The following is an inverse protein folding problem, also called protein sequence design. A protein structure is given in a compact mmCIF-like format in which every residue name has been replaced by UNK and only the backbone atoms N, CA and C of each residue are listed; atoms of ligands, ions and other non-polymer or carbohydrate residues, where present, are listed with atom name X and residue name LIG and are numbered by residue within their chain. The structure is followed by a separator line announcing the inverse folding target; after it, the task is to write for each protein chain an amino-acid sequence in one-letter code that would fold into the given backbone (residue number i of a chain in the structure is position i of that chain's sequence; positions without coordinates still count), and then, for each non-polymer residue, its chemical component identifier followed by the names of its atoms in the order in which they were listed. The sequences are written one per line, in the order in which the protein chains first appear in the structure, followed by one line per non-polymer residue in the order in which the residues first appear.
data_IF_989635978135
#
_entry.id   IF_989635978135
#
_cell.length_a   1.000
_cell.length_b   1.000
_cell.length_c   1.000
_cell.angle_alpha   90.00
_cell.angle_beta   90.00
_cell.angle_gamma   90.00
#
_symmetry.space_group_name_H-M   'P 1'
#
loop_
_entity.id
_entity.type
_entity.pdbx_description
1 polymer ?
2 non-polymer ?
3 non-polymer ?
4 non-polymer ?
5 non-polymer ?
6 water ?
#
# COMPACT_ATOMS: atom_id res chain seq x y z
N UNK A 1 -14.74 7.31 9.09
CA UNK A 1 -13.95 8.43 9.30
C UNK A 1 -12.54 8.29 8.71
N UNK A 2 -11.60 8.95 9.32
CA UNK A 2 -10.22 9.07 8.79
C UNK A 2 -9.56 7.72 8.72
N UNK A 3 -9.59 6.90 9.78
CA UNK A 3 -8.92 5.57 9.74
C UNK A 3 -9.54 4.70 8.65
N UNK A 4 -10.87 4.69 8.55
CA UNK A 4 -11.52 3.92 7.49
C UNK A 4 -11.03 4.44 6.14
N UNK A 5 -10.88 5.75 5.99
CA UNK A 5 -10.49 6.33 4.67
C UNK A 5 -9.10 5.84 4.30
N UNK A 6 -8.21 5.70 5.28
CA UNK A 6 -6.88 5.16 4.99
C UNK A 6 -7.05 3.74 4.43
N UNK A 7 -7.97 2.95 4.98
CA UNK A 7 -8.17 1.56 4.50
C UNK A 7 -8.75 1.63 3.08
N UNK A 8 -9.72 2.50 2.84
CA UNK A 8 -10.32 2.68 1.49
C UNK A 8 -9.25 3.02 0.44
N UNK A 9 -8.45 4.03 0.73
CA UNK A 9 -7.37 4.48 -0.20
C UNK A 9 -6.37 3.36 -0.46
N UNK A 10 -5.96 2.68 0.61
CA UNK A 10 -5.02 1.55 0.48
C UNK A 10 -5.61 0.43 -0.37
N UNK A 11 -6.94 0.22 -0.36
CA UNK A 11 -7.59 -0.87 -1.09
C UNK A 11 -7.50 -0.65 -2.59
N UNK A 12 -7.24 0.59 -3.04
CA UNK A 12 -7.05 0.84 -4.50
C UNK A 12 -5.96 1.87 -4.67
N UNK A 13 -4.81 1.64 -4.08
CA UNK A 13 -3.85 2.72 -3.83
C UNK A 13 -3.25 3.27 -5.14
N UNK A 14 -2.91 2.40 -6.10
CA UNK A 14 -2.33 2.84 -7.41
C UNK A 14 -3.28 3.86 -8.04
N UNK A 15 -4.57 3.56 -8.08
CA UNK A 15 -5.56 4.40 -8.77
C UNK A 15 -5.74 5.69 -7.99
N UNK A 16 -5.91 5.62 -6.67
CA UNK A 16 -6.11 6.87 -5.87
C UNK A 16 -4.86 7.72 -5.96
N UNK A 17 -3.66 7.12 -5.87
CA UNK A 17 -2.40 7.88 -5.81
C UNK A 17 -2.30 8.74 -7.10
N UNK A 18 -2.52 8.11 -8.24
CA UNK A 18 -2.43 8.72 -9.57
C UNK A 18 -3.50 9.80 -9.71
N UNK A 19 -4.74 9.45 -9.42
CA UNK A 19 -5.89 10.37 -9.64
C UNK A 19 -5.75 11.57 -8.74
N UNK A 20 -5.32 11.38 -7.48
CA UNK A 20 -5.16 12.56 -6.60
C UNK A 20 -4.00 13.42 -7.03
N UNK A 21 -2.88 12.85 -7.43
CA UNK A 21 -1.76 13.63 -7.91
C UNK A 21 -2.17 14.38 -9.18
N UNK A 22 -2.94 13.75 -10.08
CA UNK A 22 -3.34 14.44 -11.34
C UNK A 22 -4.26 15.59 -10.98
N UNK A 23 -5.15 15.38 -10.02
CA UNK A 23 -6.04 16.44 -9.53
C UNK A 23 -5.20 17.62 -9.05
N UNK A 24 -4.13 17.38 -8.32
CA UNK A 24 -3.18 18.40 -7.85
C UNK A 24 -2.53 19.13 -9.01
N UNK A 25 -1.89 18.41 -9.90
CA UNK A 25 -1.19 19.01 -11.06
C UNK A 25 -2.13 19.76 -11.97
N UNK A 26 -3.37 19.31 -12.16
CA UNK A 26 -4.34 20.04 -13.04
C UNK A 26 -4.91 21.27 -12.30
N UNK A 27 -5.09 21.20 -10.96
CA UNK A 27 -5.60 22.37 -10.22
C UNK A 27 -4.52 23.46 -10.13
N UNK A 28 -3.26 23.08 -10.08
CA UNK A 28 -2.12 23.98 -9.80
C UNK A 28 -1.04 23.73 -10.82
N UNK A 29 -1.29 24.12 -12.09
CA UNK A 29 -0.34 23.73 -13.14
C UNK A 29 1.08 24.24 -12.91
N UNK A 30 1.25 25.34 -12.17
CA UNK A 30 2.59 25.92 -11.92
C UNK A 30 3.41 24.97 -11.03
N UNK A 31 2.75 24.09 -10.27
CA UNK A 31 3.45 23.05 -9.44
C UNK A 31 4.34 22.14 -10.30
N UNK A 32 4.15 22.06 -11.62
CA UNK A 32 5.00 21.22 -12.49
C UNK A 32 6.42 21.76 -12.55
N UNK A 33 6.65 22.97 -12.07
CA UNK A 33 8.01 23.53 -11.86
C UNK A 33 8.86 22.48 -11.12
N UNK A 34 8.25 21.64 -10.25
CA UNK A 34 8.98 20.65 -9.42
C UNK A 34 8.91 19.29 -10.11
N UNK A 35 8.25 19.22 -11.25
CA UNK A 35 7.94 17.94 -11.91
C UNK A 35 8.13 18.19 -13.40
N UNK A 36 9.33 18.59 -13.79
CA UNK A 36 9.57 19.02 -15.20
C UNK A 36 9.29 17.92 -16.23
N UNK A 37 9.46 16.64 -15.87
CA UNK A 37 9.29 15.47 -16.78
C UNK A 37 7.80 15.15 -17.02
N UNK A 38 6.89 15.78 -16.29
CA UNK A 38 5.44 15.54 -16.46
C UNK A 38 4.76 16.60 -17.35
N UNK A 39 5.54 17.51 -17.91
CA UNK A 39 5.02 18.66 -18.71
C UNK A 39 4.63 18.13 -20.09
N UNK A 40 3.61 18.72 -20.68
CA UNK A 40 3.16 18.42 -22.05
C UNK A 40 2.58 17.03 -22.25
N UNK A 41 1.93 16.44 -21.24
CA UNK A 41 1.39 15.07 -21.32
C UNK A 41 0.01 15.04 -20.67
N UNK A 42 -0.96 14.45 -21.37
CA UNK A 42 -2.36 14.25 -20.88
C UNK A 42 -2.26 13.33 -19.67
N UNK A 43 -3.34 13.27 -18.87
CA UNK A 43 -3.45 12.26 -17.79
C UNK A 43 -3.07 10.85 -18.27
N UNK A 44 -3.68 10.34 -19.34
CA UNK A 44 -3.48 8.96 -19.82
C UNK A 44 -1.99 8.75 -20.15
N UNK A 45 -1.35 9.75 -20.75
CA UNK A 45 0.10 9.71 -21.07
C UNK A 45 0.91 9.58 -19.79
N UNK A 46 0.66 10.44 -18.80
CA UNK A 46 1.34 10.37 -17.50
C UNK A 46 1.20 8.98 -16.90
N UNK A 47 0.01 8.37 -16.91
CA UNK A 47 -0.31 7.06 -16.26
C UNK A 47 0.36 5.89 -16.99
N UNK A 48 1.04 6.20 -18.09
CA UNK A 48 1.85 5.22 -18.87
C UNK A 48 3.35 5.45 -18.68
N UNK A 49 3.78 6.51 -17.97
CA UNK A 49 5.20 6.85 -17.71
C UNK A 49 5.65 6.15 -16.41
N UNK A 50 6.64 5.25 -16.51
CA UNK A 50 7.00 4.35 -15.38
C UNK A 50 7.22 5.14 -14.09
N UNK A 51 7.99 6.24 -14.10
CA UNK A 51 8.33 6.91 -12.83
C UNK A 51 7.04 7.56 -12.30
N UNK A 52 6.15 8.03 -13.17
CA UNK A 52 4.89 8.62 -12.67
C UNK A 52 4.12 7.58 -11.83
N UNK A 53 4.01 6.35 -12.32
CA UNK A 53 3.26 5.30 -11.59
C UNK A 53 4.00 4.90 -10.34
N UNK A 54 5.29 4.62 -10.52
CA UNK A 54 6.17 4.12 -9.43
C UNK A 54 6.25 5.16 -8.33
N UNK A 55 6.59 6.40 -8.66
CA UNK A 55 6.86 7.46 -7.65
C UNK A 55 5.54 7.87 -6.98
N UNK A 56 4.44 8.05 -7.73
CA UNK A 56 3.10 8.42 -7.18
C UNK A 56 2.70 7.39 -6.12
N UNK A 57 2.83 6.10 -6.45
CA UNK A 57 2.48 5.03 -5.51
C UNK A 57 3.40 5.11 -4.28
N UNK A 58 4.69 5.28 -4.46
CA UNK A 58 5.60 5.31 -3.28
C UNK A 58 5.30 6.51 -2.42
N UNK A 59 4.98 7.64 -3.00
CA UNK A 59 4.56 8.84 -2.22
C UNK A 59 3.32 8.52 -1.38
N UNK A 60 2.35 7.90 -2.02
CA UNK A 60 1.03 7.62 -1.40
C UNK A 60 1.20 6.57 -0.30
N UNK A 61 2.05 5.57 -0.56
CA UNK A 61 2.37 4.49 0.40
C UNK A 61 2.80 5.22 1.68
N UNK A 62 3.77 6.15 1.58
CA UNK A 62 4.29 6.77 2.80
C UNK A 62 3.25 7.72 3.34
N UNK A 63 2.48 8.39 2.47
CA UNK A 63 1.48 9.36 3.01
C UNK A 63 0.47 8.58 3.89
N UNK A 64 0.08 7.39 3.44
CA UNK A 64 -0.93 6.57 4.20
C UNK A 64 -0.29 6.11 5.52
N UNK A 65 0.99 5.78 5.54
CA UNK A 65 1.71 5.44 6.79
C UNK A 65 1.70 6.60 7.77
N UNK A 66 1.96 7.80 7.26
CA UNK A 66 2.02 9.03 8.11
C UNK A 66 0.63 9.31 8.65
N UNK A 67 -0.38 9.18 7.80
CA UNK A 67 -1.79 9.27 8.24
C UNK A 67 -2.06 8.22 9.29
N UNK A 68 -1.62 6.99 9.10
CA UNK A 68 -1.96 5.88 10.01
C UNK A 68 -1.29 6.06 11.36
N UNK A 69 -0.11 6.66 11.39
CA UNK A 69 0.68 6.85 12.64
C UNK A 69 0.16 8.08 13.40
N UNK A 70 -0.70 8.88 12.78
CA UNK A 70 -1.18 10.16 13.37
C UNK A 70 -2.14 9.87 14.53
N UNK A 71 -2.25 10.79 15.48
CA UNK A 71 -3.31 10.76 16.52
C UNK A 71 -4.23 11.96 16.24
N UNK A 72 -5.52 11.72 16.07
CA UNK A 72 -6.50 12.80 15.83
C UNK A 72 -5.98 13.70 14.69
N UNK A 73 -5.44 13.10 13.63
CA UNK A 73 -5.07 13.82 12.39
C UNK A 73 -3.80 14.64 12.63
N UNK A 74 -3.08 14.39 13.73
CA UNK A 74 -1.80 15.09 14.03
C UNK A 74 -0.64 14.12 13.82
N UNK A 75 0.18 14.38 12.77
CA UNK A 75 1.25 13.42 12.44
C UNK A 75 2.31 13.40 13.54
N UNK A 76 3.08 12.32 13.61
CA UNK A 76 4.31 12.24 14.44
C UNK A 76 5.33 13.27 13.99
N UNK A 77 6.01 13.91 14.94
CA UNK A 77 7.19 14.77 14.70
C UNK A 77 8.25 14.02 13.88
N UNK A 78 8.45 12.73 14.11
CA UNK A 78 9.49 11.96 13.38
C UNK A 78 9.12 11.87 11.90
N UNK A 79 7.82 11.78 11.61
CA UNK A 79 7.40 11.66 10.21
C UNK A 79 7.54 13.04 9.56
N UNK A 80 7.27 14.14 10.29
CA UNK A 80 7.41 15.49 9.68
C UNK A 80 8.89 15.73 9.39
N UNK A 81 9.75 15.37 10.35
CA UNK A 81 11.22 15.55 10.17
C UNK A 81 11.71 14.76 8.95
N UNK A 82 11.23 13.52 8.75
CA UNK A 82 11.61 12.70 7.58
C UNK A 82 11.23 13.44 6.30
N UNK A 83 10.00 13.97 6.26
CA UNK A 83 9.51 14.72 5.10
C UNK A 83 10.32 15.99 4.86
N UNK A 84 10.72 16.72 5.88
CA UNK A 84 11.53 17.95 5.69
C UNK A 84 12.92 17.51 5.22
N UNK A 85 13.47 16.41 5.76
CA UNK A 85 14.92 16.09 5.61
C UNK A 85 15.22 15.32 4.31
N UNK A 86 14.24 14.69 3.68
CA UNK A 86 14.40 13.95 2.41
C UNK A 86 15.06 14.79 1.32
N UNK A 87 16.13 14.27 0.71
CA UNK A 87 16.91 14.91 -0.39
C UNK A 87 15.94 15.35 -1.50
N UNK A 88 14.85 14.60 -1.70
CA UNK A 88 13.90 14.79 -2.80
C UNK A 88 13.05 16.03 -2.56
N UNK A 89 12.99 16.52 -1.32
CA UNK A 89 12.12 17.66 -0.90
C UNK A 89 12.94 18.92 -0.64
N UNK A 90 14.24 18.87 -0.98
CA UNK A 90 15.18 19.99 -0.81
C UNK A 90 14.58 21.29 -1.36
N UNK A 91 13.93 21.21 -2.52
CA UNK A 91 13.27 22.40 -3.10
C UNK A 91 12.23 23.07 -2.20
N UNK A 92 11.39 22.31 -1.51
CA UNK A 92 9.95 22.62 -1.32
C UNK A 92 9.68 23.58 -0.14
N UNK A 93 8.48 24.16 -0.11
CA UNK A 93 7.95 25.00 0.97
C UNK A 93 6.61 24.43 1.44
N UNK A 94 6.11 24.92 2.57
CA UNK A 94 4.84 24.40 3.13
C UNK A 94 3.68 24.65 2.15
N UNK A 95 3.69 25.74 1.35
CA UNK A 95 2.67 26.03 0.33
C UNK A 95 2.53 24.87 -0.64
N UNK A 96 3.60 24.17 -0.95
CA UNK A 96 3.52 23.01 -1.89
C UNK A 96 2.65 21.93 -1.26
N UNK A 97 2.80 21.73 0.04
CA UNK A 97 2.02 20.69 0.78
C UNK A 97 0.59 21.13 0.97
N UNK A 98 0.36 22.42 1.22
CA UNK A 98 -1.01 22.95 1.44
C UNK A 98 -1.81 22.71 0.16
N UNK A 99 -1.19 23.01 -0.97
CA UNK A 99 -1.86 22.81 -2.28
C UNK A 99 -2.17 21.34 -2.50
N UNK A 100 -1.25 20.43 -2.21
CA UNK A 100 -1.56 19.00 -2.40
C UNK A 100 -2.80 18.65 -1.58
N UNK A 101 -2.89 19.11 -0.33
CA UNK A 101 -4.00 18.68 0.52
C UNK A 101 -5.28 19.42 0.15
N UNK A 102 -5.18 20.63 -0.37
CA UNK A 102 -6.40 21.28 -0.88
C UNK A 102 -6.95 20.38 -2.02
N UNK A 103 -6.10 20.01 -2.97
CA UNK A 103 -6.53 19.17 -4.11
C UNK A 103 -7.06 17.82 -3.63
N UNK A 104 -6.46 17.22 -2.60
CA UNK A 104 -6.90 15.90 -2.09
C UNK A 104 -8.30 16.02 -1.46
N UNK A 105 -8.54 17.10 -0.73
CA UNK A 105 -9.83 17.31 -0.05
C UNK A 105 -10.89 17.54 -1.12
N UNK A 106 -10.58 18.33 -2.14
CA UNK A 106 -11.56 18.64 -3.20
C UNK A 106 -11.86 17.36 -3.98
N UNK A 107 -10.85 16.54 -4.26
CA UNK A 107 -11.06 15.22 -4.91
C UNK A 107 -12.05 14.39 -4.09
N UNK A 108 -11.82 14.26 -2.77
CA UNK A 108 -12.72 13.53 -1.87
C UNK A 108 -14.14 14.15 -1.89
N UNK A 109 -14.23 15.48 -1.88
CA UNK A 109 -15.54 16.21 -1.83
C UNK A 109 -16.31 15.97 -3.12
N UNK A 110 -15.63 15.69 -4.23
CA UNK A 110 -16.29 15.49 -5.56
C UNK A 110 -16.52 14.00 -5.83
N UNK A 111 -15.97 13.11 -5.01
CA UNK A 111 -15.99 11.65 -5.27
C UNK A 111 -17.39 11.13 -5.02
N UNK A 112 -17.70 9.91 -5.38
CA UNK A 112 -19.07 9.49 -5.00
C UNK A 112 -19.25 9.14 -3.52
N UNK A 113 -18.27 9.40 -2.63
CA UNK A 113 -17.96 8.48 -1.51
C UNK A 113 -17.86 9.16 -0.15
N UNK A 114 -18.07 8.35 0.90
CA UNK A 114 -18.28 8.82 2.28
C UNK A 114 -16.92 9.08 2.95
N UNK A 115 -15.98 9.70 2.21
CA UNK A 115 -14.69 10.15 2.81
C UNK A 115 -15.02 11.18 3.88
N UNK A 116 -14.20 11.19 4.93
CA UNK A 116 -14.26 12.22 6.01
C UNK A 116 -13.39 13.38 5.55
N UNK A 117 -13.91 14.21 4.63
CA UNK A 117 -13.09 15.24 3.94
C UNK A 117 -12.57 16.24 4.97
N UNK A 118 -13.35 16.49 6.02
CA UNK A 118 -13.04 17.40 7.16
C UNK A 118 -11.74 16.95 7.82
N UNK A 119 -11.65 15.68 8.08
CA UNK A 119 -10.45 15.09 8.74
C UNK A 119 -9.24 15.21 7.84
N UNK A 120 -9.37 14.98 6.55
CA UNK A 120 -8.20 15.14 5.64
C UNK A 120 -7.74 16.61 5.59
N UNK A 121 -8.67 17.56 5.70
CA UNK A 121 -8.33 19.00 5.65
C UNK A 121 -7.52 19.34 6.89
N UNK A 122 -7.95 18.83 8.05
CA UNK A 122 -7.26 18.99 9.35
C UNK A 122 -5.87 18.36 9.27
N UNK A 123 -5.79 17.12 8.78
CA UNK A 123 -4.52 16.40 8.58
C UNK A 123 -3.58 17.26 7.70
N UNK A 124 -4.07 17.78 6.58
CA UNK A 124 -3.18 18.60 5.76
C UNK A 124 -2.67 19.82 6.52
N UNK A 125 -3.55 20.52 7.22
CA UNK A 125 -3.18 21.71 8.03
C UNK A 125 -2.16 21.34 9.10
N UNK A 126 -2.42 20.27 9.81
CA UNK A 126 -1.56 19.81 10.94
C UNK A 126 -0.22 19.30 10.42
N UNK A 127 -0.18 18.69 9.22
CA UNK A 127 1.09 18.27 8.60
C UNK A 127 1.89 19.53 8.22
N UNK A 128 1.25 20.50 7.62
CA UNK A 128 1.91 21.79 7.29
C UNK A 128 2.52 22.41 8.55
N UNK A 129 1.76 22.50 9.63
CA UNK A 129 2.27 22.98 10.94
C UNK A 129 3.48 22.16 11.41
N UNK A 130 3.40 20.82 11.33
CA UNK A 130 4.50 19.93 11.75
C UNK A 130 5.73 20.16 10.83
N UNK A 131 5.49 20.36 9.53
CA UNK A 131 6.60 20.59 8.59
C UNK A 131 7.30 21.91 8.98
N UNK A 132 6.53 22.99 9.20
CA UNK A 132 7.08 24.31 9.57
C UNK A 132 7.86 24.17 10.88
N UNK A 133 7.25 23.53 11.87
CA UNK A 133 7.91 23.31 13.18
C UNK A 133 9.20 22.54 12.98
N UNK A 134 9.24 21.62 12.01
CA UNK A 134 10.45 20.78 11.77
C UNK A 134 11.42 21.42 10.75
N UNK A 135 11.18 22.66 10.32
CA UNK A 135 12.20 23.47 9.65
C UNK A 135 11.90 23.77 8.21
N UNK A 136 10.72 23.44 7.69
CA UNK A 136 10.42 23.76 6.29
C UNK A 136 9.99 25.23 6.20
N UNK A 137 10.48 25.92 5.19
CA UNK A 137 10.18 27.35 4.95
C UNK A 137 8.80 27.44 4.30
N UNK B 1 11.64 -5.25 13.82
CA UNK B 1 10.78 -6.38 14.13
C UNK B 1 9.58 -6.44 13.21
N UNK B 2 8.50 -7.09 13.64
CA UNK B 2 7.34 -7.34 12.74
C UNK B 2 6.68 -6.03 12.33
N UNK B 3 6.46 -5.12 13.26
CA UNK B 3 5.80 -3.83 12.94
C UNK B 3 6.61 -3.02 11.95
N UNK B 4 7.95 -2.95 12.12
CA UNK B 4 8.81 -2.26 11.15
C UNK B 4 8.69 -2.95 9.79
N UNK B 5 8.68 -4.29 9.77
CA UNK B 5 8.61 -5.07 8.52
C UNK B 5 7.31 -4.75 7.77
N UNK B 6 6.22 -4.59 8.51
CA UNK B 6 4.94 -4.12 7.87
C UNK B 6 5.15 -2.75 7.21
N UNK B 7 5.87 -1.84 7.85
CA UNK B 7 6.15 -0.53 7.29
C UNK B 7 7.02 -0.68 6.04
N UNK B 8 8.07 -1.47 6.14
CA UNK B 8 9.01 -1.68 5.04
C UNK B 8 8.21 -2.22 3.81
N UNK B 9 7.43 -3.25 4.03
CA UNK B 9 6.65 -3.88 2.91
C UNK B 9 5.67 -2.86 2.35
N UNK B 10 4.91 -2.19 3.22
CA UNK B 10 3.94 -1.15 2.77
C UNK B 10 4.66 -0.04 1.99
N UNK B 11 5.92 0.31 2.33
CA UNK B 11 6.59 1.44 1.66
C UNK B 11 6.75 1.19 0.18
N UNK B 12 6.91 -0.07 -0.18
CA UNK B 12 7.13 -0.46 -1.61
C UNK B 12 6.24 -1.63 -1.96
N UNK B 13 4.97 -1.52 -1.61
CA UNK B 13 4.12 -2.71 -1.52
C UNK B 13 3.96 -3.41 -2.87
N UNK B 14 3.88 -2.66 -3.97
CA UNK B 14 3.66 -3.22 -5.33
C UNK B 14 4.85 -4.12 -5.73
N UNK B 15 6.06 -3.73 -5.34
CA UNK B 15 7.30 -4.48 -5.69
C UNK B 15 7.40 -5.74 -4.84
N UNK B 16 7.27 -5.61 -3.52
CA UNK B 16 7.34 -6.74 -2.62
C UNK B 16 6.22 -7.70 -2.99
N UNK B 17 5.02 -7.21 -3.21
CA UNK B 17 3.86 -8.07 -3.50
C UNK B 17 4.20 -8.94 -4.73
N UNK B 18 4.68 -8.37 -5.82
CA UNK B 18 4.99 -9.14 -7.04
C UNK B 18 6.12 -10.14 -6.77
N UNK B 19 7.18 -9.69 -6.12
CA UNK B 19 8.39 -10.53 -5.91
C UNK B 19 8.07 -11.71 -5.02
N UNK B 20 7.33 -11.54 -3.95
CA UNK B 20 6.97 -12.64 -3.04
C UNK B 20 6.00 -13.61 -3.75
N UNK B 21 5.00 -13.11 -4.45
CA UNK B 21 4.01 -13.95 -5.12
C UNK B 21 4.77 -14.77 -6.17
N UNK B 22 5.69 -14.16 -6.87
CA UNK B 22 6.45 -14.93 -7.91
C UNK B 22 7.28 -15.98 -7.19
N UNK B 23 7.88 -15.63 -6.09
CA UNK B 23 8.67 -16.61 -5.30
C UNK B 23 7.79 -17.83 -4.95
N UNK B 24 6.57 -17.59 -4.51
CA UNK B 24 5.55 -18.62 -4.18
C UNK B 24 5.25 -19.44 -5.43
N UNK B 25 4.94 -18.79 -6.55
CA UNK B 25 4.49 -19.53 -7.75
C UNK B 25 5.64 -20.42 -8.27
N UNK B 26 6.86 -19.92 -8.15
CA UNK B 26 8.05 -20.62 -8.68
C UNK B 26 8.42 -21.76 -7.75
N UNK B 27 8.24 -21.58 -6.44
CA UNK B 27 8.61 -22.65 -5.50
C UNK B 27 7.59 -23.77 -5.60
N UNK B 28 6.34 -23.45 -5.88
CA UNK B 28 5.18 -24.37 -5.82
C UNK B 28 4.38 -24.29 -7.10
N UNK B 29 4.93 -24.79 -8.22
CA UNK B 29 4.29 -24.54 -9.51
C UNK B 29 2.86 -25.11 -9.65
N UNK B 30 2.51 -26.18 -8.95
CA UNK B 30 1.12 -26.72 -9.01
C UNK B 30 0.14 -25.68 -8.49
N UNK B 31 0.58 -24.70 -7.70
CA UNK B 31 -0.30 -23.63 -7.18
C UNK B 31 -0.84 -22.77 -8.30
N UNK B 32 -0.37 -22.88 -9.55
CA UNK B 32 -1.02 -22.16 -10.70
C UNK B 32 -2.36 -22.80 -11.09
N UNK B 33 -2.76 -23.92 -10.51
CA UNK B 33 -4.13 -24.42 -10.76
C UNK B 33 -5.14 -23.36 -10.24
N UNK B 34 -4.69 -22.47 -9.34
CA UNK B 34 -5.60 -21.44 -8.80
C UNK B 34 -5.51 -20.14 -9.60
N UNK B 35 -4.58 -20.05 -10.56
CA UNK B 35 -4.23 -18.79 -11.26
C UNK B 35 -4.04 -19.13 -12.73
N UNK B 36 -5.10 -19.62 -13.35
CA UNK B 36 -4.91 -20.22 -14.71
C UNK B 36 -4.46 -19.16 -15.74
N UNK B 37 -4.77 -17.90 -15.45
CA UNK B 37 -4.45 -16.67 -16.22
C UNK B 37 -2.93 -16.45 -16.36
N UNK B 38 -2.15 -17.00 -15.42
CA UNK B 38 -0.72 -16.68 -15.22
C UNK B 38 0.13 -17.85 -15.73
N UNK B 39 -0.48 -18.87 -16.31
CA UNK B 39 0.22 -20.07 -16.83
C UNK B 39 0.99 -19.66 -18.09
N UNK B 40 2.18 -20.24 -18.23
CA UNK B 40 2.94 -20.19 -19.49
C UNK B 40 3.53 -18.81 -19.69
N UNK B 41 3.79 -18.07 -18.58
CA UNK B 41 4.38 -16.74 -18.63
C UNK B 41 5.60 -16.64 -17.70
N UNK B 42 6.63 -15.94 -18.14
CA UNK B 42 7.82 -15.72 -17.31
C UNK B 42 7.52 -14.63 -16.28
N UNK B 43 8.44 -14.47 -15.32
CA UNK B 43 8.26 -13.42 -14.28
C UNK B 43 8.07 -12.06 -14.96
N UNK B 44 8.88 -11.71 -15.97
CA UNK B 44 8.79 -10.35 -16.60
C UNK B 44 7.55 -10.30 -17.51
N UNK B 45 7.00 -11.40 -18.06
CA UNK B 45 5.71 -11.30 -18.79
C UNK B 45 4.58 -11.09 -17.76
N UNK B 46 4.68 -11.67 -16.55
CA UNK B 46 3.59 -11.44 -15.55
C UNK B 46 3.67 -9.98 -15.06
N UNK B 47 4.86 -9.48 -14.75
CA UNK B 47 4.98 -8.10 -14.24
C UNK B 47 4.51 -7.06 -15.27
N UNK B 48 4.30 -7.43 -16.53
CA UNK B 48 3.96 -6.45 -17.57
C UNK B 48 2.45 -6.35 -17.65
N UNK B 49 1.76 -7.32 -17.05
CA UNK B 49 0.30 -7.49 -17.14
C UNK B 49 -0.36 -6.67 -16.01
N UNK B 50 -1.41 -5.91 -16.36
CA UNK B 50 -2.12 -4.97 -15.46
C UNK B 50 -2.61 -5.72 -14.24
N UNK B 51 -3.43 -6.76 -14.42
CA UNK B 51 -4.19 -7.38 -13.31
C UNK B 51 -3.16 -8.07 -12.42
N UNK B 52 -1.99 -8.46 -12.95
CA UNK B 52 -0.94 -9.09 -12.11
C UNK B 52 -0.49 -8.11 -11.01
N UNK B 53 0.03 -6.96 -11.38
CA UNK B 53 0.44 -5.94 -10.40
C UNK B 53 -0.74 -5.55 -9.52
N UNK B 54 -1.88 -5.30 -10.14
CA UNK B 54 -3.09 -4.78 -9.47
C UNK B 54 -3.62 -5.78 -8.43
N UNK B 55 -3.74 -7.06 -8.76
CA UNK B 55 -4.34 -8.05 -7.83
C UNK B 55 -3.27 -8.44 -6.77
N UNK B 56 -1.99 -8.58 -7.14
CA UNK B 56 -0.94 -8.95 -6.14
C UNK B 56 -0.87 -7.85 -5.10
N UNK B 57 -0.87 -6.60 -5.56
CA UNK B 57 -0.86 -5.43 -4.64
C UNK B 57 -2.01 -5.59 -3.65
N UNK B 58 -3.22 -5.80 -4.17
CA UNK B 58 -4.42 -5.74 -3.29
C UNK B 58 -4.43 -6.91 -2.33
N UNK B 59 -3.88 -8.03 -2.76
CA UNK B 59 -3.70 -9.19 -1.86
C UNK B 59 -2.74 -8.79 -0.71
N UNK B 60 -1.58 -8.21 -0.99
CA UNK B 60 -0.56 -7.87 0.01
C UNK B 60 -1.06 -6.72 0.89
N UNK B 61 -1.89 -5.85 0.36
CA UNK B 61 -2.48 -4.80 1.19
C UNK B 61 -3.33 -5.46 2.27
N UNK B 62 -4.21 -6.38 1.88
CA UNK B 62 -5.04 -7.05 2.91
C UNK B 62 -4.12 -7.82 3.88
N UNK B 63 -3.12 -8.54 3.37
CA UNK B 63 -2.17 -9.26 4.24
C UNK B 63 -1.57 -8.28 5.27
N UNK B 64 -1.23 -7.07 4.86
CA UNK B 64 -0.58 -6.09 5.77
C UNK B 64 -1.60 -5.59 6.79
N UNK B 65 -2.86 -5.41 6.37
CA UNK B 65 -3.92 -4.97 7.29
C UNK B 65 -4.05 -6.05 8.38
N UNK B 66 -4.12 -7.32 7.99
CA UNK B 66 -4.32 -8.46 8.93
C UNK B 66 -3.11 -8.55 9.80
N UNK B 67 -1.90 -8.33 9.23
CA UNK B 67 -0.66 -8.41 10.05
C UNK B 67 -0.66 -7.28 11.10
N UNK B 68 -1.06 -6.10 10.73
CA UNK B 68 -1.00 -4.90 11.62
C UNK B 68 -2.08 -5.02 12.69
N UNK B 69 -3.19 -5.70 12.41
CA UNK B 69 -4.28 -5.92 13.41
C UNK B 69 -3.96 -7.08 14.36
N UNK B 70 -2.96 -7.88 14.02
CA UNK B 70 -2.55 -9.05 14.84
C UNK B 70 -1.95 -8.59 16.17
N UNK B 71 -2.14 -9.38 17.21
CA UNK B 71 -1.42 -9.18 18.51
C UNK B 71 -0.37 -10.27 18.63
N UNK B 72 0.91 -9.94 18.88
CA UNK B 72 1.96 -10.97 19.06
C UNK B 72 1.90 -12.02 17.92
N UNK B 73 1.76 -11.55 16.68
CA UNK B 73 1.68 -12.34 15.42
C UNK B 73 0.47 -13.27 15.39
N UNK B 74 -0.55 -13.01 16.20
CA UNK B 74 -1.76 -13.86 16.15
C UNK B 74 -2.82 -13.03 15.51
N UNK B 75 -3.32 -13.45 14.35
CA UNK B 75 -4.29 -12.61 13.68
C UNK B 75 -5.65 -12.69 14.35
N UNK B 76 -6.48 -11.68 14.12
CA UNK B 76 -7.87 -11.66 14.63
C UNK B 76 -8.68 -12.76 13.97
N UNK B 77 -9.54 -13.42 14.76
CA UNK B 77 -10.43 -14.46 14.21
C UNK B 77 -11.30 -13.81 13.13
N UNK B 78 -11.72 -12.54 13.32
CA UNK B 78 -12.60 -11.88 12.32
C UNK B 78 -11.84 -11.80 10.99
N UNK B 79 -10.54 -11.55 11.03
CA UNK B 79 -9.81 -11.40 9.75
C UNK B 79 -9.67 -12.77 9.08
N UNK B 80 -9.35 -13.79 9.86
CA UNK B 80 -9.30 -15.18 9.33
C UNK B 80 -10.65 -15.48 8.67
N UNK B 81 -11.76 -15.13 9.33
CA UNK B 81 -13.11 -15.44 8.78
C UNK B 81 -13.23 -14.76 7.41
N UNK B 82 -12.87 -13.48 7.32
CA UNK B 82 -12.96 -12.75 6.02
C UNK B 82 -12.23 -13.55 4.95
N UNK B 83 -11.04 -14.04 5.25
CA UNK B 83 -10.26 -14.72 4.23
C UNK B 83 -10.94 -16.06 3.88
N UNK B 84 -11.52 -16.75 4.86
CA UNK B 84 -12.26 -18.01 4.57
C UNK B 84 -13.49 -17.70 3.67
N UNK B 85 -14.19 -16.61 3.96
CA UNK B 85 -15.52 -16.33 3.39
C UNK B 85 -15.42 -15.60 2.05
N UNK B 86 -14.26 -15.06 1.69
CA UNK B 86 -14.10 -14.46 0.34
C UNK B 86 -14.44 -15.46 -0.79
N UNK B 87 -15.36 -15.03 -1.67
CA UNK B 87 -15.73 -15.78 -2.92
C UNK B 87 -14.46 -16.35 -3.56
N UNK B 88 -13.45 -15.50 -3.73
CA UNK B 88 -12.27 -15.85 -4.56
C UNK B 88 -11.45 -16.94 -3.85
N UNK B 89 -11.74 -17.20 -2.59
CA UNK B 89 -11.03 -18.24 -1.82
C UNK B 89 -11.88 -19.49 -1.65
N UNK B 90 -12.94 -19.66 -2.45
CA UNK B 90 -13.82 -20.85 -2.35
C UNK B 90 -13.04 -22.14 -2.59
N UNK B 91 -12.15 -22.17 -3.55
CA UNK B 91 -11.47 -23.49 -3.71
C UNK B 91 -10.58 -23.96 -2.50
N UNK B 92 -10.16 -23.09 -1.58
CA UNK B 92 -8.80 -23.22 -1.00
C UNK B 92 -8.81 -24.02 0.28
N UNK B 93 -7.65 -24.53 0.66
CA UNK B 93 -7.39 -25.20 1.94
C UNK B 93 -6.20 -24.51 2.63
N UNK B 94 -6.00 -24.79 3.89
CA UNK B 94 -4.94 -24.13 4.69
C UNK B 94 -3.58 -24.43 4.06
N UNK B 95 -3.38 -25.59 3.40
CA UNK B 95 -2.12 -25.87 2.69
C UNK B 95 -1.73 -24.77 1.69
N UNK B 96 -2.70 -24.19 0.98
CA UNK B 96 -2.38 -23.12 0.01
C UNK B 96 -1.71 -21.97 0.78
N UNK B 97 -2.31 -21.55 1.90
CA UNK B 97 -1.75 -20.46 2.75
C UNK B 97 -0.41 -20.86 3.41
N UNK B 98 -0.25 -22.08 3.94
CA UNK B 98 1.04 -22.54 4.52
C UNK B 98 2.13 -22.31 3.48
N UNK B 99 1.90 -22.77 2.25
CA UNK B 99 2.89 -22.68 1.15
C UNK B 99 3.24 -21.21 0.83
N UNK B 100 2.25 -20.32 0.85
CA UNK B 100 2.51 -18.89 0.60
C UNK B 100 3.47 -18.38 1.67
N UNK B 101 3.22 -18.71 2.95
CA UNK B 101 4.04 -18.14 4.01
C UNK B 101 5.38 -18.81 4.02
N UNK B 102 5.47 -20.08 3.66
CA UNK B 102 6.83 -20.70 3.53
C UNK B 102 7.64 -19.88 2.54
N UNK B 103 7.06 -19.60 1.37
CA UNK B 103 7.73 -18.83 0.31
C UNK B 103 8.08 -17.43 0.81
N UNK B 104 7.17 -16.83 1.59
CA UNK B 104 7.40 -15.45 2.08
C UNK B 104 8.59 -15.46 3.04
N UNK B 105 8.61 -16.43 3.95
CA UNK B 105 9.69 -16.49 4.95
C UNK B 105 11.03 -16.73 4.28
N UNK B 106 11.04 -17.62 3.28
CA UNK B 106 12.28 -17.96 2.53
C UNK B 106 12.76 -16.73 1.77
N UNK B 107 11.83 -15.94 1.27
CA UNK B 107 12.16 -14.68 0.55
C UNK B 107 12.87 -13.73 1.48
N UNK B 108 12.29 -13.57 2.67
CA UNK B 108 12.84 -12.61 3.64
C UNK B 108 14.25 -13.09 4.03
N UNK B 109 14.41 -14.38 4.28
CA UNK B 109 15.72 -14.95 4.74
C UNK B 109 16.79 -14.78 3.66
N UNK B 110 16.41 -14.75 2.40
CA UNK B 110 17.34 -14.63 1.26
C UNK B 110 17.60 -13.15 0.97
N UNK B 111 16.83 -12.19 1.50
CA UNK B 111 16.87 -10.78 0.99
C UNK B 111 18.09 -10.10 1.59
N UNK B 112 18.49 -8.92 1.20
CA UNK B 112 19.65 -8.44 2.01
C UNK B 112 19.33 -7.96 3.43
N UNK B 113 18.09 -8.09 3.91
CA UNK B 113 17.53 -7.11 4.85
C UNK B 113 17.15 -7.73 6.19
N UNK B 114 17.00 -6.89 7.21
CA UNK B 114 16.83 -7.38 8.60
C UNK B 114 15.33 -7.59 8.89
N UNK B 115 14.67 -8.29 7.99
CA UNK B 115 13.29 -8.75 8.24
C UNK B 115 13.29 -9.68 9.44
N UNK B 116 12.25 -9.60 10.25
CA UNK B 116 12.07 -10.47 11.43
C UNK B 116 11.44 -11.77 10.90
N UNK B 117 12.25 -12.61 10.27
CA UNK B 117 11.68 -13.77 9.53
C UNK B 117 10.99 -14.73 10.51
N UNK B 118 11.46 -14.85 11.71
CA UNK B 118 10.86 -15.71 12.77
C UNK B 118 9.40 -15.30 13.03
N UNK B 119 9.18 -14.00 13.14
CA UNK B 119 7.82 -13.45 13.37
C UNK B 119 6.88 -13.73 12.20
N UNK B 120 7.38 -13.64 10.96
CA UNK B 120 6.53 -13.92 9.80
C UNK B 120 6.22 -15.43 9.77
N UNK B 121 7.16 -16.26 10.22
CA UNK B 121 6.94 -17.71 10.31
C UNK B 121 5.80 -17.95 11.31
N UNK B 122 5.90 -17.40 12.51
CA UNK B 122 4.86 -17.48 13.56
C UNK B 122 3.52 -17.01 13.00
N UNK B 123 3.52 -15.83 12.40
CA UNK B 123 2.31 -15.23 11.84
C UNK B 123 1.68 -16.18 10.82
N UNK B 124 2.45 -16.73 9.87
CA UNK B 124 1.86 -17.70 8.95
C UNK B 124 1.29 -18.92 9.68
N UNK B 125 2.02 -19.54 10.63
CA UNK B 125 1.49 -20.69 11.37
C UNK B 125 0.19 -20.32 12.08
N UNK B 126 0.15 -19.16 12.72
CA UNK B 126 -1.02 -18.72 13.53
C UNK B 126 -2.13 -18.34 12.58
N UNK B 127 -1.83 -17.82 11.38
CA UNK B 127 -2.93 -17.55 10.41
C UNK B 127 -3.49 -18.88 9.87
N UNK B 128 -2.67 -19.87 9.50
CA UNK B 128 -3.16 -21.25 9.16
C UNK B 128 -4.08 -21.77 10.29
N UNK B 129 -3.63 -21.68 11.51
CA UNK B 129 -4.47 -22.21 12.62
C UNK B 129 -5.82 -21.47 12.67
N UNK B 130 -5.77 -20.13 12.59
CA UNK B 130 -6.95 -19.25 12.62
C UNK B 130 -7.86 -19.54 11.42
N UNK B 131 -7.31 -19.85 10.24
CA UNK B 131 -8.19 -20.15 9.07
C UNK B 131 -8.94 -21.47 9.34
N UNK B 132 -8.26 -22.43 9.94
CA UNK B 132 -8.87 -23.72 10.36
C UNK B 132 -10.01 -23.45 11.36
N UNK B 133 -9.72 -22.70 12.42
CA UNK B 133 -10.69 -22.30 13.48
C UNK B 133 -11.89 -21.59 12.83
N UNK B 134 -11.66 -20.79 11.77
CA UNK B 134 -12.74 -20.02 11.10
C UNK B 134 -13.40 -20.82 9.99
N UNK B 135 -13.02 -22.10 9.78
CA UNK B 135 -13.82 -22.99 8.93
C UNK B 135 -13.16 -23.50 7.68
N UNK B 136 -11.92 -23.17 7.42
CA UNK B 136 -11.24 -23.64 6.19
C UNK B 136 -10.75 -25.06 6.41
N UNK B 137 -10.93 -25.90 5.40
CA UNK B 137 -10.44 -27.30 5.42
C UNK B 137 -8.93 -27.31 5.14
X LIG C 1 9.77 12.31 -3.91
X LIG C 1 6.76 11.29 -0.21
X LIG C 1 4.63 15.60 -0.75
X LIG C 1 7.67 16.61 -4.34
X LIG C 1 9.09 11.69 -2.89
X LIG C 1 9.30 10.34 -2.53
X LIG C 1 8.46 10.03 -1.51
X LIG C 1 7.73 11.21 -1.22
X LIG C 1 8.35 8.70 -0.82
X LIG C 1 10.23 9.37 -3.17
X LIG C 1 9.52 8.86 -4.43
X LIG C 1 10.45 7.97 -5.20
X LIG C 1 10.06 6.86 -5.59
X LIG C 1 11.62 8.35 -5.47
X LIG C 1 5.93 12.40 -0.05
X LIG C 1 4.83 12.41 0.89
X LIG C 1 4.18 13.61 0.71
X LIG C 1 4.96 14.33 -0.32
X LIG C 1 4.46 11.25 1.76
X LIG C 1 3.03 14.26 1.40
X LIG C 1 2.63 13.85 2.57
X LIG C 1 5.25 16.24 -1.82
X LIG C 1 4.85 17.47 -2.38
X LIG C 1 5.73 17.74 -3.42
X LIG C 1 6.63 16.69 -3.44
X LIG C 1 3.66 18.27 -1.91
X LIG C 1 5.73 18.88 -4.35
X LIG C 1 4.73 19.75 -4.51
X LIG C 1 8.47 15.49 -4.48
X LIG C 1 9.50 15.45 -5.54
X LIG C 1 10.07 14.25 -5.43
X LIG C 1 9.41 13.58 -4.27
X LIG C 1 9.80 16.53 -6.59
X LIG C 1 11.22 13.64 -6.22
X LIG C 1 11.13 13.72 -7.71
X LIG C 1 10.16 12.68 -8.09
X LIG C 1 10.04 11.64 -7.37
X LIG C 1 9.45 12.93 -9.08
X LIG C 1 8.11 12.27 -2.06
X LIG C 1 5.93 13.54 -0.72
X LIG C 1 6.35 15.77 -2.44
X LIG C 1 8.46 14.35 -3.76
X LIG C 1 7.36 14.07 -2.17
X LIG D 1 1.33 13.59 -4.48
X LIG D 1 0.12 12.93 -4.33
X LIG D 1 0.00 11.62 -4.74
X LIG D 1 1.08 10.98 -5.33
X LIG D 1 2.29 11.66 -5.47
X LIG D 1 2.43 12.98 -5.05
X LIG D 1 7.19 11.68 -9.24
X LIG D 1 3.76 13.72 -5.19
X LIG D 1 4.68 13.17 -6.26
X LIG D 1 4.18 12.58 -7.40
X LIG D 1 5.01 12.09 -8.41
X LIG D 1 6.38 12.16 -8.26
X LIG D 1 6.92 12.71 -7.10
X LIG D 1 6.07 13.20 -6.12
X LIG D 1 -1.19 10.96 -4.61
X LIG E 1 -15.91 5.08 1.67
X LIG E 1 -16.81 6.03 1.11
X LIG E 1 -15.87 5.26 3.17
X LIG E 1 -15.71 3.99 3.79
X LIG E 1 -14.76 6.21 3.52
X LIG E 1 -13.51 5.65 3.22
X LIG F 1 -11.92 8.30 12.86
X LIG F 1 -12.06 9.56 12.23
X LIG F 1 -10.64 7.73 12.56
X LIG F 1 -12.11 8.42 14.29
X LIG F 1 -12.91 7.38 12.38
X LIG G 1 0.78 20.97 -20.01
X LIG G 1 2.23 20.93 -19.95
X LIG G 1 0.34 20.53 -21.27
X LIG G 1 0.28 20.04 -19.02
X LIG G 1 0.28 22.31 -19.71
X LIG H 1 14.01 6.35 -9.50
X LIG H 1 13.06 6.12 -10.54
X LIG H 1 15.33 6.01 -9.94
X LIG H 1 13.66 5.54 -8.36
X LIG H 1 13.98 7.75 -9.14
X LIG I 1 -8.03 -12.92 -4.72
X LIG I 1 -6.28 -11.69 -0.35
X LIG I 1 -3.97 -15.90 0.03
X LIG I 1 -5.98 -17.32 -4.14
X LIG I 1 -7.68 -12.19 -3.58
X LIG I 1 -8.02 -10.82 -3.36
X LIG I 1 -7.57 -10.47 -2.13
X LIG I 1 -6.94 -11.63 -1.57
X LIG I 1 -7.69 -9.05 -1.52
X LIG I 1 -8.76 -9.90 -4.32
X LIG I 1 -7.78 -9.17 -5.25
X LIG I 1 -8.50 -8.38 -6.34
X LIG I 1 -8.27 -7.22 -6.54
X LIG I 1 -9.34 -8.87 -7.10
X LIG I 1 -5.48 -12.72 0.10
X LIG I 1 -4.69 -12.68 1.32
X LIG I 1 -4.04 -13.85 1.42
X LIG I 1 -4.47 -14.63 0.26
X LIG I 1 -4.55 -11.55 2.26
X LIG I 1 -3.12 -14.38 2.44
X LIG I 1 -3.00 -13.89 3.65
X LIG I 1 -4.29 -16.65 -1.10
X LIG I 1 -3.73 -17.89 -1.40
X LIG I 1 -4.30 -18.31 -2.59
X LIG I 1 -5.24 -17.31 -2.97
X LIG I 1 -2.72 -18.59 -0.54
X LIG I 1 -4.02 -19.51 -3.41
X LIG I 1 -2.90 -20.26 -3.31
X LIG I 1 -6.67 -16.20 -4.58
X LIG I 1 -7.34 -16.27 -5.85
X LIG I 1 -7.89 -15.06 -6.02
X LIG I 1 -7.60 -14.27 -4.84
X LIG I 1 -7.40 -17.43 -6.83
X LIG I 1 -8.68 -14.62 -7.25
X LIG I 1 -7.76 -14.13 -8.37
X LIG I 1 -7.52 -12.65 -8.33
X LIG I 1 -8.36 -11.86 -7.83
X LIG I 1 -6.46 -12.19 -8.80
X LIG I 1 -7.01 -12.71 -2.44
X LIG I 1 -5.30 -13.90 -0.45
X LIG I 1 -5.18 -16.25 -2.06
X LIG I 1 -6.89 -15.00 -3.98
X LIG I 1 -6.23 -14.49 -2.22
X LIG J 1 -4.48 -13.92 -6.10
X LIG J 1 -4.60 -13.25 -7.31
X LIG J 1 -3.50 -12.64 -7.87
X LIG J 1 -2.28 -12.69 -7.21
X LIG J 1 -2.18 -13.37 -6.00
X LIG J 1 -3.28 -14.00 -5.42
X LIG J 1 1.01 -13.44 -0.57
X LIG J 1 -3.21 -14.77 -4.12
X LIG J 1 -2.08 -14.42 -3.18
X LIG J 1 -0.75 -14.45 -3.58
X LIG J 1 0.28 -14.12 -2.73
X LIG J 1 0.00 -13.75 -1.43
X LIG J 1 -1.31 -13.73 -0.99
X LIG J 1 -2.34 -14.07 -1.86
X LIG J 1 -3.66 -11.99 -9.06
X LIG K 1 12.92 -5.13 7.60
X LIG K 1 11.78 -4.32 7.81
X LIG K 1 14.16 -4.29 7.60
X LIG K 1 14.34 -3.72 6.31
X LIG K 1 14.10 -3.21 8.65
X LIG K 1 13.52 -2.04 8.10
#
# INVERSE_FOLDING_TARGET
GFKQDIATLRGDLRTYAQDIFLAFLNKYPDEKRNFKNYVGKSDQELKSMAKFGDHTEKVFNLMMEVADRATDCVPLASDASTLVQMKQHSGLTTGNFEKLFVALVEYMRASGQSFDSQSWDRFGKNLVSALSSAGMK
GFKQDIATLRGDLRTYAQDIFLAFLNKYPDEKRNFKNYVGKSDQELKSMAKFGDHTEKVFNLMMEVADRATDCVPLASDASTLVQMKQHSGLTTGNFEKLFVALVEYMRASGQSFDSQSWDRFGKNLVSALSSAGMK
HEM CHA CHB CHC CHD C1A C2A C3A C4A CMA CAA CBA CGA O1A O2A C1B C2B C3B C4B CMB CAB CBB C1C C2C C3C C4C CMC CAC CBC C1D C2D C3D C4D CMD CAD CBD CGD O1D O2D NA NB NC ND FE
T0U C1 C2 C3 C4 C5 C6 O1 C7 C8 C9 C10 C11 C12 C13 O2
GOL C1 O1 C2 O2 C3 O3
SO4 S O1 O2 O3 O4
SO4 S O1 O2 O3 O4
SO4 S O1 O2 O3 O4
HEM CHA CHB CHC CHD C1A C2A C3A C4A CMA CAA CBA CGA O1A O2A C1B C2B C3B C4B CMB CAB CBB C1C C2C C3C C4C CMC CAC CBC C1D C2D C3D C4D CMD CAD CBD CGD O1D O2D NA NB NC ND FE
T0U C1 C2 C3 C4 C5 C6 O1 C7 C8 C9 C10 C11 C12 C13 O2
GOL C1 O1 C2 O2 C3 O3
#
